data_IF_447610093305
#
_entry.id   IF_447610093305
#
_cell.length_a   1.000
_cell.length_b   1.000
_cell.length_c   1.000
_cell.angle_alpha   90.00
_cell.angle_beta   90.00
_cell.angle_gamma   90.00
#
_symmetry.space_group_name_H-M   'P 1'
#
loop_
_entity.id
_entity.type
_entity.pdbx_description
1 polymer ?
#
# COMPACT_ATOMS: atom_id res chain seq x y z
N UNK A 1 2.70 -13.89 13.57
CA UNK A 1 3.49 -13.57 13.05
C UNK A 1 3.95 -12.34 13.20
N UNK A 2 5.04 -11.81 14.16
CA UNK A 2 5.55 -10.58 14.59
C UNK A 2 6.11 -9.95 13.41
N UNK A 3 6.07 -8.44 13.31
CA UNK A 3 6.34 -7.83 12.00
C UNK A 3 8.07 -7.16 13.01
N UNK A 4 8.84 -7.52 11.99
CA UNK A 4 10.05 -6.74 12.53
C UNK A 4 9.98 -5.43 13.26
N UNK A 5 11.34 -5.23 13.95
CA UNK A 5 10.98 -3.52 14.71
C UNK A 5 10.90 -2.74 13.84
N UNK A 6 11.74 -2.52 13.26
CA UNK A 6 11.76 -1.77 12.13
C UNK A 6 10.53 -1.01 10.88
N UNK A 7 9.48 -2.23 11.06
CA UNK A 7 8.43 -2.11 10.16
C UNK A 7 7.53 -1.55 11.39
N UNK A 8 7.36 -1.92 12.59
CA UNK A 8 6.79 -1.44 13.71
C UNK A 8 7.03 0.01 13.63
N UNK A 9 8.29 0.53 14.23
CA UNK A 9 8.89 1.63 14.11
C UNK A 9 8.47 2.87 13.02
N UNK A 10 8.41 2.51 11.59
CA UNK A 10 8.62 3.25 10.57
C UNK A 10 6.63 3.46 10.52
N UNK A 11 5.78 2.40 10.76
CA UNK A 11 4.71 2.37 10.55
C UNK A 11 4.34 3.48 12.16
N UNK A 12 4.82 3.44 12.95
CA UNK A 12 4.55 4.58 14.17
C UNK A 12 5.09 5.80 14.06
N UNK A 13 5.86 5.94 13.09
CA UNK A 13 5.75 7.56 12.91
C UNK A 13 5.20 8.01 11.90
N UNK A 14 4.03 7.70 11.48
CA UNK A 14 2.89 7.81 10.63
C UNK A 14 2.09 8.81 11.31
N UNK A 15 1.65 9.84 10.74
CA UNK A 15 0.43 10.50 11.54
C UNK A 15 -1.08 10.11 11.12
N UNK A 16 -1.54 9.10 11.32
CA UNK A 16 -2.95 8.43 10.77
C UNK A 16 -3.81 9.30 10.69
N UNK A 17 -3.75 10.57 11.19
CA UNK A 17 -4.68 11.73 10.94
C UNK A 17 -4.51 12.59 9.40
N UNK A 18 -3.82 12.00 8.92
CA UNK A 18 -3.10 12.29 7.42
C UNK A 18 -4.24 12.63 6.02
N UNK A 19 -4.02 13.19 5.42
CA UNK A 19 -4.90 13.39 3.88
C UNK A 19 -3.83 12.53 2.92
N UNK A 20 -2.37 12.73 3.17
CA UNK A 20 -1.83 12.82 2.40
C UNK A 20 -1.77 11.15 2.87
N UNK A 21 -1.70 10.21 1.33
CA UNK A 21 -1.26 8.90 1.16
C UNK A 21 0.33 8.52 0.96
N UNK A 22 1.17 9.71 0.33
CA UNK A 22 2.75 9.93 0.37
C UNK A 22 3.09 9.24 1.71
N UNK A 23 2.66 9.67 2.64
CA UNK A 23 3.14 9.17 4.60
C UNK A 23 3.47 7.91 4.86
N UNK A 24 2.71 7.05 3.88
CA UNK A 24 2.67 5.73 4.03
C UNK A 24 3.55 5.17 3.47
N UNK A 25 4.36 5.91 2.30
CA UNK A 25 4.90 5.46 1.16
C UNK A 25 6.39 4.84 1.71
N UNK A 26 7.15 5.07 2.74
CA UNK A 26 8.39 4.56 3.55
C UNK A 26 7.82 3.48 4.29
N UNK A 27 7.04 3.32 5.20
CA UNK A 27 6.75 2.29 5.77
C UNK A 27 6.05 1.34 4.89
N UNK A 28 5.41 1.29 4.03
CA UNK A 28 4.95 0.06 2.75
C UNK A 28 6.50 -0.12 1.97
N UNK A 29 7.17 0.64 1.99
CA UNK A 29 8.64 -0.09 1.14
C UNK A 29 9.36 -0.77 2.19
N UNK A 30 9.58 -0.49 3.53
CA UNK A 30 10.39 -1.05 4.19
C UNK A 30 9.32 -2.53 4.88
N UNK A 31 8.06 -2.86 4.98
CA UNK A 31 7.46 -3.60 4.83
C UNK A 31 7.68 -4.77 3.61
N UNK A 32 7.77 -4.27 2.41
CA UNK A 32 7.55 -5.10 1.15
C UNK A 32 9.14 -5.29 0.74
N UNK A 33 10.04 -4.42 1.11
CA UNK A 33 11.36 -4.97 1.10
C UNK A 33 11.87 -6.36 2.37
N UNK A 34 10.76 -6.45 3.10
CA UNK A 34 10.86 -7.67 4.25
C UNK A 34 9.89 -8.80 3.65
N UNK A 35 9.27 -8.63 3.09
CA UNK A 35 7.76 -9.63 2.46
C UNK A 35 8.81 -9.99 0.91
N UNK A 36 9.05 -9.33 0.31
CA UNK A 36 9.33 -9.56 -0.97
C UNK A 36 10.85 -9.37 -1.46
N UNK A 37 11.95 -9.88 -0.78
CA UNK A 37 13.22 -9.89 -0.69
C UNK A 37 13.58 -10.20 -1.92
N UNK A 38 14.69 -9.10 -2.47
CA UNK A 38 15.07 -9.13 -4.11
C UNK A 38 16.28 -10.36 -4.39
N UNK A 39 16.65 -11.23 -3.67
CA UNK A 39 17.06 -12.33 -3.26
C UNK A 39 16.37 -13.71 -3.80
N UNK A 40 15.44 -13.35 -3.71
CA UNK A 40 14.30 -14.37 -4.01
C UNK A 40 13.61 -14.34 -5.64
N UNK A 41 14.12 -13.06 -6.27
CA UNK A 41 13.98 -12.84 -7.36
C UNK A 41 12.11 -12.21 -7.55
N UNK A 42 12.34 -11.74 -6.33
CA UNK A 42 10.91 -10.40 -6.83
C UNK A 42 11.38 -9.20 -7.28
N UNK A 43 10.43 -8.64 -7.90
CA UNK A 43 10.44 -7.26 -8.17
C UNK A 43 9.49 -6.74 -7.64
N UNK A 44 9.59 -5.39 -7.05
CA UNK A 44 8.84 -4.18 -6.92
C UNK A 44 8.45 -3.27 -7.81
N UNK A 45 7.58 -3.15 -8.31
CA UNK A 45 7.42 -1.82 -8.95
C UNK A 45 6.39 -0.68 -8.25
N UNK A 46 5.96 0.24 -7.99
CA UNK A 46 5.78 0.96 -7.81
C UNK A 46 5.09 1.61 -9.32
N UNK A 47 3.33 1.97 -9.11
CA UNK A 47 3.04 2.45 -10.31
C UNK A 47 2.18 3.68 -9.81
N UNK A 48 2.19 5.10 -10.30
CA UNK A 48 0.95 5.40 -9.93
C UNK A 48 -0.03 5.81 -11.49
N UNK A 49 -0.68 5.37 -10.81
CA UNK A 49 -2.08 5.72 -12.15
C UNK A 49 -2.85 6.47 -11.69
N UNK A 50 -3.24 7.45 -12.96
CA UNK A 50 -4.88 8.21 -12.61
C UNK A 50 -5.70 7.31 -12.81
N UNK A 51 -6.50 7.76 -11.92
CA UNK A 51 -7.88 7.73 -11.78
C UNK A 51 -9.11 7.93 -12.67
N UNK A 52 -9.33 7.65 -13.60
CA UNK A 52 -10.06 7.81 -14.86
C UNK A 52 -10.98 8.46 -15.04
N UNK A 53 -11.15 9.58 -15.42
CA UNK A 53 -12.42 10.79 -14.98
C UNK A 53 -12.29 11.52 -13.20
N UNK A 54 -10.43 11.17 -12.36
CA UNK A 54 -10.81 12.34 -11.80
C UNK A 54 -9.33 12.82 -11.97
N UNK A 55 -8.92 13.89 -11.34
CA UNK A 55 -7.48 14.67 -11.25
C UNK A 55 -6.70 13.73 -10.24
N UNK A 56 -7.18 12.74 -9.68
CA UNK A 56 -6.50 12.31 -9.05
C UNK A 56 -5.38 11.12 -9.05
N UNK A 57 -4.78 10.81 -8.44
CA UNK A 57 -3.98 9.62 -8.47
C UNK A 57 -3.83 8.51 -7.62
N UNK A 58 -3.62 7.42 -8.32
CA UNK A 58 -3.59 6.07 -6.77
C UNK A 58 -1.90 6.08 -7.00
N UNK A 59 -1.75 5.52 -5.70
CA UNK A 59 -0.35 4.97 -5.82
C UNK A 59 -0.50 3.42 -5.74
N UNK A 60 0.23 2.31 -6.32
CA UNK A 60 -0.18 0.86 -6.15
C UNK A 60 1.75 0.49 -6.47
N UNK A 61 1.72 -0.79 -5.92
CA UNK A 61 2.93 -1.52 -5.65
C UNK A 61 2.66 -3.04 -6.38
N UNK A 62 3.32 -3.11 -7.28
CA UNK A 62 2.92 -4.53 -7.79
C UNK A 62 4.10 -5.41 -8.01
N UNK A 63 3.94 -6.19 -7.24
CA UNK A 63 5.40 -7.47 -7.03
C UNK A 63 4.79 -8.48 -8.00
N UNK A 64 5.76 -9.29 -8.73
CA UNK A 64 5.55 -10.09 -9.59
C UNK A 64 7.04 -11.01 -9.10
N UNK A 65 7.43 -12.25 -9.73
CA UNK A 65 7.93 -13.28 -9.27
C UNK A 65 8.59 -13.62 -10.82
N UNK A 66 9.54 -13.67 -11.34
CA UNK A 66 9.59 -14.20 -12.97
C UNK A 66 8.65 -13.87 -13.80
N UNK A 67 8.28 -12.13 -13.89
CA UNK A 67 7.92 -11.68 -15.00
C UNK A 67 6.01 -12.16 -14.38
N UNK A 68 5.76 -13.22 -13.19
CA UNK A 68 3.86 -13.33 -13.02
C UNK A 68 3.75 -12.27 -11.90
N UNK A 69 3.09 -11.77 -12.08
CA UNK A 69 2.19 -10.72 -10.68
C UNK A 69 1.76 -11.90 -9.98
N UNK A 70 2.29 -11.62 -8.58
CA UNK A 70 2.10 -12.59 -7.48
C UNK A 70 0.99 -11.57 -6.38
N UNK A 71 1.70 -10.38 -6.44
CA UNK A 71 0.97 -9.56 -5.23
C UNK A 71 0.65 -8.29 -5.72
N UNK A 72 -0.17 -7.48 -5.15
CA UNK A 72 -0.71 -5.82 -5.16
C UNK A 72 -0.83 -5.45 -4.22
N UNK A 73 -0.43 -3.89 -3.70
CA UNK A 73 -0.96 -3.09 -3.04
C UNK A 73 -1.55 -1.97 -3.35
N UNK A 74 -2.19 -1.40 -3.20
CA UNK A 74 -2.60 -0.26 -2.96
C UNK A 74 -2.54 0.82 -1.66
N UNK A 75 -1.86 1.64 -1.78
CA UNK A 75 -1.56 2.72 -0.88
C UNK A 75 -2.57 3.71 -0.54
N UNK A 76 -3.26 4.15 0.70
CA UNK A 76 -4.82 4.58 1.06
C UNK A 76 -4.65 5.21 2.40
N UNK A 77 -4.71 5.99 2.68
CA UNK A 77 -5.03 7.14 3.95
C UNK A 77 -5.95 6.34 5.05
N UNK A 78 -5.80 6.09 6.20
CA UNK A 78 -6.83 5.58 7.26
C UNK A 78 -8.29 6.45 6.74
N UNK A 79 -8.62 7.51 6.28
CA UNK A 79 -10.08 8.17 6.41
C UNK A 79 -10.31 7.48 4.78
N UNK A 80 -9.64 7.07 3.64
CA UNK A 80 -10.24 6.40 2.37
C UNK A 80 -10.50 5.16 2.92
N UNK A 81 -9.82 4.45 3.66
CA UNK A 81 -9.95 3.22 4.04
C UNK A 81 -11.31 3.19 5.10
N UNK A 82 -11.75 3.94 6.01
CA UNK A 82 -12.87 3.87 6.60
C UNK A 82 -14.26 4.80 5.52
N UNK A 83 -13.81 5.71 4.57
CA UNK A 83 -14.71 5.30 3.36
C UNK A 83 -15.25 4.20 2.63
N UNK A 84 -13.71 3.82 2.40
CA UNK A 84 -14.28 2.21 1.47
C UNK A 84 -15.16 1.33 2.30
N UNK A 85 -14.66 1.06 3.54
CA UNK A 85 -15.63 0.05 4.17
C UNK A 85 -17.31 0.58 4.46
N UNK A 86 -17.38 1.98 4.60
CA UNK A 86 -19.02 2.04 4.94
C UNK A 86 -19.99 2.06 3.93
N UNK A 87 -18.62 2.08 2.62
CA UNK A 87 -19.76 1.98 0.71
C UNK A 87 -19.80 0.62 0.64
N UNK A 88 -18.87 -0.27 1.32
CA UNK A 88 -19.43 -1.68 1.17
C UNK A 88 -20.19 -2.16 2.10
N UNK A 89 -20.44 -1.85 3.39
CA UNK A 89 -21.45 -2.25 3.78
C UNK A 89 -22.96 -1.49 2.84
N UNK A 90 -22.87 -0.81 2.16
CA UNK A 90 -24.21 0.16 1.58
C UNK A 90 -24.42 -1.11 0.52
N UNK A 91 -23.72 -2.42 0.20
CA UNK A 91 -23.96 -3.24 -1.01
C UNK A 91 -25.01 -4.68 -0.53
N UNK A 92 -25.11 -5.00 0.96
CA UNK A 92 -25.54 -5.82 1.78
C UNK A 92 -27.03 -5.57 1.97
N UNK A 93 -27.55 -4.47 1.06
CA UNK A 93 -28.99 -4.23 1.16
C UNK A 93 -30.15 -4.93 0.02
#
# INVERSE_FOLDING_TARGET
MTWSDSVIEQFGLVDLSTADASDFYEPCNTLLFELFPANEHYQVSPQCKRITGSMDFTFLYFVSKRKVPVFFMQICTYAAIDKASSRMESYHY
#
